data_IF_234537604471
#
_entry.id   IF_234537604471
#
_cell.length_a   1.000
_cell.length_b   1.000
_cell.length_c   1.000
_cell.angle_alpha   90.00
_cell.angle_beta   90.00
_cell.angle_gamma   90.00
#
_symmetry.space_group_name_H-M   'P 1'
#
loop_
_entity.id
_entity.type
_entity.pdbx_description
1 polymer ?
#
# COMPACT_ATOMS: atom_id res chain seq x y z
N UNK A 1 28.18 -37.79 16.84
CA UNK A 1 29.83 -37.73 17.17
C UNK A 1 29.38 -36.13 15.89
N UNK A 2 30.23 -35.16 16.28
CA UNK A 2 29.91 -34.27 15.23
C UNK A 2 30.39 -34.01 13.43
N UNK A 3 29.64 -33.16 13.18
CA UNK A 3 29.82 -32.48 12.26
C UNK A 3 28.98 -31.05 11.82
N UNK A 4 29.87 -30.03 11.24
CA UNK A 4 31.30 -29.59 11.29
C UNK A 4 30.92 -27.99 10.79
N UNK A 5 32.07 -26.86 11.00
CA UNK A 5 31.76 -25.99 11.14
C UNK A 5 30.91 -24.90 11.58
N UNK A 6 31.03 -24.61 13.08
CA UNK A 6 31.43 -23.26 14.15
C UNK A 6 32.49 -22.24 13.25
N UNK A 7 32.43 -21.45 13.52
CA UNK A 7 33.21 -20.29 13.00
C UNK A 7 33.27 -19.34 11.99
N UNK A 8 33.32 -17.97 12.19
CA UNK A 8 33.60 -16.69 12.30
C UNK A 8 33.51 -16.31 10.50
N UNK A 9 33.35 -15.15 10.40
CA UNK A 9 33.24 -13.86 9.81
C UNK A 9 33.07 -13.32 8.58
N UNK A 10 32.41 -12.18 8.53
CA UNK A 10 32.87 -11.35 7.27
C UNK A 10 32.10 -11.27 5.76
N UNK A 11 30.98 -11.12 5.88
CA UNK A 11 30.72 -9.43 5.51
C UNK A 11 31.45 -9.53 3.79
N UNK A 12 30.71 -8.95 3.14
CA UNK A 12 31.40 -8.91 1.52
C UNK A 12 31.67 -10.03 0.74
N UNK A 13 30.28 -10.39 0.09
CA UNK A 13 30.67 -11.26 -1.37
C UNK A 13 29.45 -11.06 -2.71
N UNK A 14 30.21 -9.72 -2.86
CA UNK A 14 28.86 -8.60 -4.03
C UNK A 14 29.61 -10.37 -5.07
N UNK A 15 28.14 -10.82 -5.53
CA UNK A 15 28.43 -11.36 -6.85
C UNK A 15 27.19 -10.98 -7.55
N UNK A 16 27.62 -10.54 -8.56
CA UNK A 16 26.84 -10.39 -10.11
C UNK A 16 25.99 -11.15 -10.62
N UNK A 17 24.94 -10.96 -10.86
CA UNK A 17 23.97 -11.96 -11.95
C UNK A 17 22.82 -11.82 -11.52
N UNK A 18 22.10 -10.88 -12.25
CA UNK A 18 20.32 -11.25 -12.68
C UNK A 18 19.84 -12.39 -12.41
N UNK A 19 18.72 -12.36 -11.90
CA UNK A 19 17.53 -11.76 -12.41
C UNK A 19 16.40 -11.68 -11.49
N UNK A 20 15.79 -10.65 -11.07
CA UNK A 20 13.80 -10.09 -10.71
C UNK A 20 14.18 -11.17 -9.58
N UNK A 21 14.80 -10.66 -8.33
CA UNK A 21 14.12 -11.21 -6.91
C UNK A 21 12.22 -10.69 -6.58
N UNK A 22 11.78 -11.52 -6.76
CA UNK A 22 10.18 -11.26 -5.94
C UNK A 22 10.40 -10.49 -5.00
N UNK A 23 9.84 -9.02 -5.49
CA UNK A 23 9.58 -8.10 -4.28
C UNK A 23 7.82 -8.36 -4.51
N UNK A 24 7.62 -9.21 -3.68
CA UNK A 24 6.36 -9.32 -2.83
C UNK A 24 5.88 -8.22 -2.14
N UNK A 25 5.80 -7.25 -3.02
CA UNK A 25 5.02 -6.04 -2.99
C UNK A 25 3.21 -6.02 -2.49
N UNK A 26 3.25 -5.19 -1.44
CA UNK A 26 1.91 -6.01 -0.40
C UNK A 26 0.50 -6.22 -1.10
N UNK A 27 0.11 -7.03 -0.91
CA UNK A 27 -1.31 -7.61 -1.41
C UNK A 27 -2.41 -6.34 -1.68
N UNK A 28 -3.02 -6.87 -2.24
CA UNK A 28 -4.18 -6.26 -1.67
C UNK A 28 -4.83 -4.74 -2.20
N UNK A 29 -4.06 -3.67 -2.90
CA UNK A 29 -4.20 -2.97 -3.96
C UNK A 29 -5.50 -3.40 -5.17
N UNK A 30 -6.60 -3.31 -5.19
CA UNK A 30 -7.46 -3.61 -6.20
C UNK A 30 -6.79 -3.22 -7.30
N UNK A 31 -6.21 -4.18 -8.57
CA UNK A 31 -5.40 -3.91 -9.77
C UNK A 31 -7.00 -2.97 -10.23
N UNK A 32 -6.15 -1.68 -10.79
CA UNK A 32 -7.30 -1.41 -11.66
C UNK A 32 -6.29 -0.47 -13.23
N UNK A 33 -7.37 -0.63 -13.85
CA UNK A 33 -7.05 -0.08 -15.27
C UNK A 33 -7.25 1.12 -15.23
N UNK A 34 -8.57 2.19 -14.59
CA UNK A 34 -9.64 3.18 -14.86
C UNK A 34 -10.17 3.00 -13.59
N UNK A 35 -10.37 4.36 -13.38
CA UNK A 35 -11.23 4.75 -12.05
C UNK A 35 -12.38 3.82 -12.08
N UNK A 36 -13.36 3.18 -12.81
CA UNK A 36 -14.10 2.49 -12.45
C UNK A 36 -14.41 1.06 -11.98
N UNK A 37 -12.72 0.71 -12.05
CA UNK A 37 -12.25 -0.59 -11.76
C UNK A 37 -12.39 -0.01 -10.12
N UNK A 38 -12.18 0.93 -9.87
CA UNK A 38 -11.76 1.04 -8.23
C UNK A 38 -13.23 1.40 -7.08
N UNK A 39 -14.81 0.93 -7.81
CA UNK A 39 -15.80 0.87 -6.98
C UNK A 39 -16.04 2.21 -6.27
N UNK A 40 -15.24 3.43 -6.73
CA UNK A 40 -15.34 4.63 -6.27
C UNK A 40 -14.37 4.58 -5.05
N UNK A 41 -13.58 3.60 -4.37
CA UNK A 41 -12.59 4.08 -3.44
C UNK A 41 -11.69 4.98 -3.46
N UNK A 42 -11.81 5.61 -5.10
CA UNK A 42 -10.57 6.43 -5.52
C UNK A 42 -10.29 6.41 -6.58
N UNK A 43 -9.11 7.44 -7.60
CA UNK A 43 -8.80 7.14 -8.88
C UNK A 43 -8.14 6.18 -8.80
N UNK A 44 -7.83 5.50 -10.21
CA UNK A 44 -7.01 4.33 -10.34
C UNK A 44 -5.30 4.94 -10.73
N UNK A 45 -4.43 4.84 -10.60
CA UNK A 45 -3.49 5.21 -11.08
C UNK A 45 -2.06 3.98 -10.56
N UNK A 46 -1.25 4.06 -11.36
CA UNK A 46 -0.07 3.41 -11.75
C UNK A 46 -0.94 1.79 -11.40
N UNK A 47 -1.79 1.59 -11.44
CA UNK A 47 -2.44 0.25 -11.54
C UNK A 47 -2.94 0.04 -10.72
N UNK A 48 -3.25 0.87 -9.55
CA UNK A 48 -3.84 1.02 -8.17
C UNK A 48 -5.02 1.76 -7.58
N UNK A 49 -5.91 1.21 -6.97
CA UNK A 49 -7.12 1.89 -6.46
C UNK A 49 -6.92 3.02 -4.85
N UNK A 50 -7.23 4.09 -5.06
CA UNK A 50 -7.11 5.07 -3.44
C UNK A 50 -5.72 6.23 -3.89
N UNK A 51 -5.91 5.94 -5.23
CA UNK A 51 -5.21 7.78 -5.44
C UNK A 51 -6.45 8.81 -5.94
N UNK A 52 -5.67 9.64 -5.55
CA UNK A 52 -6.88 11.10 -5.30
C UNK A 52 -5.92 12.29 -5.81
N UNK A 53 -6.38 13.60 -6.48
CA UNK A 53 -6.19 14.40 -6.69
C UNK A 53 -6.90 15.50 -5.37
N UNK A 54 -7.87 15.25 -5.40
CA UNK A 54 -8.98 15.88 -4.56
C UNK A 54 -9.68 15.16 -3.43
N UNK A 55 -10.19 15.37 -2.54
CA UNK A 55 -11.33 14.86 -1.66
C UNK A 55 -12.62 14.29 -2.33
N UNK A 56 -12.74 15.28 -3.09
CA UNK A 56 -14.11 14.51 -3.87
C UNK A 56 -13.88 12.98 -4.70
N UNK A 57 -12.52 13.37 -4.85
CA UNK A 57 -12.24 11.70 -5.67
C UNK A 57 -11.97 10.65 -4.24
N UNK A 58 -13.12 10.57 -3.25
CA UNK A 58 -12.25 9.70 -2.19
C UNK A 58 -13.74 9.57 -1.85
N UNK A 59 -14.39 8.27 -2.38
CA UNK A 59 -15.81 7.95 -1.42
C UNK A 59 -15.74 7.76 0.07
N UNK A 60 -14.59 7.50 0.42
CA UNK A 60 -14.50 6.97 1.47
C UNK A 60 -13.17 8.10 2.36
N UNK A 61 -13.14 8.67 3.42
CA UNK A 61 -12.18 9.85 3.93
C UNK A 61 -11.44 10.70 3.29
N UNK A 62 -10.54 11.56 3.15
CA UNK A 62 -9.86 12.42 2.43
C UNK A 62 -8.61 12.14 1.82
N UNK A 63 -8.39 13.25 1.09
CA UNK A 63 -7.42 12.82 -0.06
C UNK A 63 -6.42 13.31 0.74
N UNK A 64 -5.31 12.56 1.34
CA UNK A 64 -3.74 13.01 1.75
C UNK A 64 -2.49 12.33 1.19
N UNK A 65 -1.77 13.04 0.53
CA UNK A 65 -0.46 12.83 -0.41
C UNK A 65 -1.21 12.10 -1.21
N UNK A 66 -1.79 12.21 -1.97
CA UNK A 66 -2.43 11.46 -3.61
C UNK A 66 -3.11 10.59 -3.46
N UNK A 67 -3.40 9.97 -2.08
CA UNK A 67 -4.59 8.85 -1.46
C UNK A 67 -5.49 9.04 -0.72
N UNK A 68 -6.58 7.95 -0.89
CA UNK A 68 -7.45 8.05 -0.03
C UNK A 68 -7.52 7.79 1.17
N UNK A 69 -8.56 8.11 1.90
CA UNK A 69 -8.79 7.18 3.23
C UNK A 69 -8.10 7.63 4.44
N UNK A 70 -7.65 9.15 4.11
CA UNK A 70 -7.10 9.85 5.55
C UNK A 70 -8.59 10.78 6.18
N UNK A 71 -8.03 11.14 7.00
CA UNK A 71 -9.16 11.45 8.70
C UNK A 71 -8.46 12.15 9.94
N UNK A 72 -9.21 12.93 10.01
CA UNK A 72 -8.86 13.53 11.21
C UNK A 72 -10.12 13.30 12.28
N UNK A 73 -11.49 12.81 11.73
CA UNK A 73 -12.54 12.65 12.83
C UNK A 73 -12.91 11.36 11.93
N UNK A 74 -14.02 10.68 12.67
CA UNK A 74 -14.87 9.08 11.94
C UNK A 74 -15.41 10.19 11.28
N UNK A 75 -16.18 11.02 11.26
CA UNK A 75 -17.57 11.60 10.41
C UNK A 75 -16.47 12.05 9.05
N UNK A 76 -15.23 11.78 8.79
CA UNK A 76 -14.82 11.85 7.35
C UNK A 76 -14.63 10.60 6.61
N UNK A 77 -15.12 9.41 7.94
CA UNK A 77 -14.83 8.27 7.45
C UNK A 77 -16.27 7.59 6.56
N UNK A 78 -17.12 8.63 6.61
CA UNK A 78 -18.42 8.28 6.15
C UNK A 78 -19.28 6.79 6.59
N UNK A 79 -19.26 6.51 7.92
CA UNK A 79 -19.71 5.42 8.82
C UNK A 79 -18.94 4.36 8.89
N UNK A 80 -17.54 4.83 8.53
CA UNK A 80 -16.12 4.36 9.35
C UNK A 80 -15.65 5.03 10.48
N UNK A 81 -14.40 3.93 11.07
CA UNK A 81 -13.79 4.51 12.31
C UNK A 81 -12.73 5.10 11.99
N UNK A 82 -12.49 6.74 12.32
CA UNK A 82 -10.87 7.64 11.96
C UNK A 82 -9.73 6.75 13.44
N UNK A 83 -8.75 6.25 12.83
CA UNK A 83 -8.19 6.02 13.91
C UNK A 83 -6.39 5.83 13.09
N UNK A 84 -5.49 6.67 13.70
CA UNK A 84 -4.61 6.84 13.63
C UNK A 84 -4.43 7.70 12.03
N UNK A 85 -5.42 8.94 12.11
CA UNK A 85 -5.14 9.98 10.61
C UNK A 85 -5.68 8.82 9.54
N UNK A 86 -6.31 7.41 9.60
CA UNK A 86 -7.03 6.82 8.51
C UNK A 86 -8.21 6.43 8.54
N UNK A 87 -8.83 5.77 7.81
CA UNK A 87 -10.61 5.30 8.35
C UNK A 87 -10.15 3.81 7.83
N UNK A 88 -11.05 3.26 8.73
CA UNK A 88 -11.19 1.76 8.68
C UNK A 88 -11.89 1.27 7.99
N UNK A 89 -12.51 2.34 7.10
CA UNK A 89 -13.16 1.49 5.92
C UNK A 89 -12.69 2.27 4.65
N UNK A 90 -11.74 2.46 4.18
CA UNK A 90 -10.70 3.14 3.77
C UNK A 90 -10.08 1.59 3.40
N UNK A 91 -10.83 0.78 1.74
CA UNK A 91 -10.01 -0.43 1.79
C UNK A 91 -8.46 0.40 0.66
N UNK A 92 -7.31 -0.23 1.04
CA UNK A 92 -6.18 0.11 0.44
C UNK A 92 -5.93 -0.53 -0.88
#
# INVERSE_FOLDING_TARGET
MANMNQRIRVAAVVAFGLSLGIALSPADAASCGSDADCAGFGKCSSGKCGACGSDSDCNVGKCSSGKCGACGSDSDCRGGRCSSGRCSNATN
#
